data_IF_131830724884
#
_entry.id   IF_131830724884
#
_cell.length_a   1.000
_cell.length_b   1.000
_cell.length_c   1.000
_cell.angle_alpha   90.00
_cell.angle_beta   90.00
_cell.angle_gamma   90.00
#
_symmetry.space_group_name_H-M   'P 1'
#
loop_
_entity.id
_entity.type
_entity.pdbx_description
1 polymer ?
#
# COMPACT_ATOMS: atom_id res chain seq x y z
N UNK A 1 -19.05 -2.91 11.86
CA UNK A 1 -19.69 -2.50 10.67
C UNK A 1 -18.59 -2.88 9.59
N UNK A 2 -19.33 -2.79 8.92
CA UNK A 2 -18.60 -3.36 7.36
C UNK A 2 -17.43 -2.52 6.44
N UNK A 3 -16.56 -2.25 6.55
CA UNK A 3 -15.25 -1.92 5.93
C UNK A 3 -14.55 -1.78 4.31
N UNK A 4 -15.01 -2.91 3.80
CA UNK A 4 -15.36 -3.30 2.97
C UNK A 4 -16.30 -3.51 2.06
N UNK A 5 -16.33 -2.11 1.56
CA UNK A 5 -17.89 -2.35 0.82
C UNK A 5 -17.73 -1.91 -0.43
N UNK A 6 -16.28 -1.96 -1.26
CA UNK A 6 -16.03 -2.10 -2.41
C UNK A 6 -16.70 -3.38 -3.56
N UNK A 7 -17.17 -2.76 -4.87
CA UNK A 7 -17.59 -3.46 -5.32
C UNK A 7 -17.40 -3.04 -7.08
N UNK A 8 -18.00 -4.02 -8.35
CA UNK A 8 -17.76 -3.69 -9.31
C UNK A 8 -18.68 -2.35 -9.53
N UNK A 9 -19.53 -2.09 -8.73
CA UNK A 9 -20.30 -0.41 -8.77
C UNK A 9 -20.46 0.33 -8.05
N UNK A 10 -19.23 0.28 -7.02
CA UNK A 10 -18.42 1.07 -5.86
C UNK A 10 -16.90 0.62 -5.66
N UNK A 11 -16.31 1.28 -6.56
CA UNK A 11 -14.44 0.93 -6.80
C UNK A 11 -14.59 1.78 -5.85
N UNK A 12 -13.53 1.24 -5.12
CA UNK A 12 -12.83 2.21 -4.02
C UNK A 12 -11.48 2.84 -4.49
N UNK A 13 -10.96 3.71 -3.81
CA UNK A 13 -9.97 4.60 -3.94
C UNK A 13 -9.02 4.75 -2.87
N UNK A 14 -7.69 4.27 -3.72
CA UNK A 14 -6.28 4.24 -2.37
C UNK A 14 -5.27 4.99 -3.08
N UNK A 15 -4.94 5.77 -2.15
CA UNK A 15 -4.18 6.88 -2.31
C UNK A 15 -2.64 6.20 -2.28
N UNK A 16 -1.80 5.55 -3.09
CA UNK A 16 -0.16 5.26 -3.18
C UNK A 16 0.50 6.13 -2.82
N UNK A 17 0.87 5.82 -1.03
CA UNK A 17 1.79 6.14 -0.17
C UNK A 17 1.16 8.07 -0.14
N UNK A 18 -0.10 7.90 -0.39
CA UNK A 18 -0.68 9.23 0.14
C UNK A 18 -1.06 10.14 -0.97
N UNK A 19 -1.54 10.84 -1.36
CA UNK A 19 -1.65 12.05 -2.77
C UNK A 19 -0.02 12.26 -3.11
N UNK A 20 0.52 11.66 -3.96
CA UNK A 20 1.85 11.72 -4.05
C UNK A 20 2.01 12.67 -5.23
N UNK A 21 1.37 12.16 -6.01
CA UNK A 21 1.32 12.95 -7.31
C UNK A 21 1.79 14.81 -6.73
N UNK A 22 0.72 15.42 -5.84
CA UNK A 22 0.98 17.03 -5.52
C UNK A 22 1.62 16.79 -4.33
N UNK A 23 1.73 15.64 -3.13
CA UNK A 23 2.55 16.54 -2.11
C UNK A 23 3.86 15.25 -2.22
N UNK A 24 4.36 15.24 -1.24
CA UNK A 24 5.54 14.35 -0.92
C UNK A 24 5.03 13.06 -0.36
N UNK A 25 5.62 12.06 -1.13
CA UNK A 25 5.09 10.42 -0.83
C UNK A 25 5.51 10.20 0.38
N UNK A 26 4.84 9.33 0.97
CA UNK A 26 4.65 8.49 2.36
C UNK A 26 4.84 9.37 3.79
N UNK A 27 4.39 10.91 3.65
CA UNK A 27 4.48 11.67 4.55
C UNK A 27 3.31 12.42 4.84
N UNK A 28 3.09 12.64 6.17
CA UNK A 28 1.84 13.34 7.21
C UNK A 28 0.56 14.46 5.95
N UNK A 29 1.62 15.10 5.68
CA UNK A 29 0.80 16.03 4.09
C UNK A 29 0.16 15.11 3.31
N UNK A 30 1.14 14.05 2.53
CA UNK A 30 0.05 13.01 1.75
C UNK A 30 -0.76 12.47 2.39
N UNK A 31 -0.66 12.31 3.61
CA UNK A 31 -1.61 11.47 4.06
C UNK A 31 -3.37 12.29 4.38
N UNK A 32 -2.82 13.77 5.37
CA UNK A 32 -3.84 14.48 5.75
C UNK A 32 -4.36 14.47 4.30
N UNK A 33 -3.82 15.45 3.48
CA UNK A 33 -4.13 15.84 1.86
C UNK A 33 -5.41 14.57 1.07
N UNK A 34 -4.95 13.16 1.22
CA UNK A 34 -5.60 11.97 0.91
C UNK A 34 -6.90 12.34 1.74
N UNK A 35 -6.93 11.89 2.68
CA UNK A 35 -8.19 12.10 3.99
C UNK A 35 -8.70 12.82 3.81
N UNK A 36 -8.38 14.40 3.42
CA UNK A 36 -9.29 15.57 3.00
C UNK A 36 -10.24 15.24 1.43
N UNK A 37 -9.45 14.80 0.25
CA UNK A 37 -9.71 14.20 -0.90
C UNK A 37 -11.36 13.57 -0.79
N UNK A 38 -11.15 12.61 0.43
CA UNK A 38 -12.39 11.96 0.86
C UNK A 38 -11.43 10.18 0.47
N UNK A 39 -10.64 9.53 0.20
CA UNK A 39 -10.19 8.19 0.22
C UNK A 39 -11.03 7.54 0.59
N UNK A 40 -10.67 5.73 -0.22
CA UNK A 40 -11.41 5.10 0.91
C UNK A 40 -10.08 4.21 1.61
N UNK A 41 -8.85 4.34 0.86
CA UNK A 41 -7.96 3.68 1.62
C UNK A 41 -6.30 4.40 1.72
N UNK A 42 -5.79 4.00 2.18
CA UNK A 42 -3.87 4.65 2.24
C UNK A 42 -3.40 3.89 2.10
N UNK A 43 -2.55 3.57 0.73
CA UNK A 43 -1.64 2.78 0.83
C UNK A 43 0.08 3.29 1.03
N UNK A 44 0.78 2.39 2.40
CA UNK A 44 1.72 3.19 2.64
C UNK A 44 2.95 1.78 2.71
N UNK A 45 4.70 1.88 2.71
CA UNK A 45 5.61 1.49 3.08
C UNK A 45 6.34 1.73 4.37
N UNK A 46 6.24 0.49 4.86
CA UNK A 46 6.73 0.13 6.60
C UNK A 46 8.44 -0.53 6.30
N UNK A 47 9.75 0.12 6.63
CA UNK A 47 10.50 -0.31 6.80
C UNK A 47 11.10 -0.10 8.31
N UNK A 48 12.04 -0.75 8.99
CA UNK A 48 12.98 -0.81 10.50
C UNK A 48 14.07 0.24 9.83
N UNK A 49 14.17 1.08 10.75
CA UNK A 49 15.73 1.87 11.28
C UNK A 49 16.67 0.64 11.56
N UNK A 50 17.92 1.46 11.93
CA UNK A 50 18.76 0.33 12.48
C UNK A 50 18.28 -0.09 14.06
N UNK A 51 18.45 1.37 14.74
CA UNK A 51 17.50 0.99 16.36
C UNK A 51 16.18 0.51 16.75
N UNK A 52 16.05 -0.31 15.54
CA UNK A 52 14.57 -1.04 15.32
C UNK A 52 13.30 -0.44 15.32
N UNK A 53 13.30 1.55 14.98
CA UNK A 53 12.03 1.91 14.72
C UNK A 53 11.26 1.81 13.74
N UNK A 54 9.72 1.94 13.44
CA UNK A 54 9.20 1.56 12.15
C UNK A 54 9.04 2.94 11.86
N UNK A 55 9.45 2.87 10.53
CA UNK A 55 9.71 4.30 9.41
C UNK A 55 8.70 3.95 8.22
N UNK A 56 8.04 5.14 7.98
CA UNK A 56 7.11 4.62 6.21
C UNK A 56 8.26 5.28 5.59
N UNK A 57 8.37 4.46 4.27
CA UNK A 57 9.13 5.06 3.62
C UNK A 57 9.32 4.15 2.16
N UNK A 58 9.20 3.89 0.93
CA UNK A 58 9.29 2.97 0.08
C UNK A 58 10.69 2.49 -0.47
N UNK A 59 11.77 3.35 -0.55
CA UNK A 59 12.69 2.97 -0.93
C UNK A 59 13.55 2.29 -0.07
N UNK A 60 14.72 1.52 0.19
CA UNK A 60 15.82 1.24 0.93
C UNK A 60 16.61 2.45 1.34
N UNK A 61 16.99 3.23 0.46
CA UNK A 61 18.07 4.48 0.48
C UNK A 61 17.34 5.00 0.62
N UNK A 62 17.48 6.40 1.22
CA UNK A 62 17.00 7.54 1.67
C UNK A 62 17.09 8.76 0.47
N UNK A 63 17.99 8.56 -0.39
CA UNK A 63 18.57 10.03 -1.35
C UNK A 63 17.78 10.39 -2.16
N UNK A 64 16.56 9.49 -2.60
CA UNK A 64 15.08 9.47 -3.76
C UNK A 64 14.33 10.69 -3.07
N UNK A 65 14.19 10.22 -1.98
CA UNK A 65 12.95 11.52 -0.96
C UNK A 65 12.89 12.46 -0.25
N UNK A 66 14.34 12.43 -0.04
CA UNK A 66 15.45 13.24 1.27
C UNK A 66 16.22 13.68 0.92
N UNK A 67 16.96 14.55 1.10
CA UNK A 67 18.16 15.43 1.73
C UNK A 67 19.60 15.26 1.89
N UNK A 68 19.40 13.49 2.49
CA UNK A 68 20.25 12.54 2.85
C UNK A 68 20.77 11.22 2.20
N UNK A 69 21.89 10.46 2.63
CA UNK A 69 22.26 9.50 2.26
C UNK A 69 22.24 8.26 3.18
N UNK A 70 22.02 7.38 2.69
CA UNK A 70 22.39 5.80 3.24
C UNK A 70 21.01 4.87 3.64
N UNK A 71 21.20 3.88 3.93
CA UNK A 71 20.20 3.22 4.14
C UNK A 71 19.38 2.80 5.12
N UNK A 72 18.29 2.69 5.24
CA UNK A 72 17.54 3.02 5.85
C UNK A 72 18.05 2.25 7.44
N UNK A 73 17.57 0.84 6.92
CA UNK A 73 18.50 0.08 7.97
C UNK A 73 19.82 -0.02 8.79
N UNK A 74 20.26 1.03 8.38
CA UNK A 74 21.88 1.79 8.39
C UNK A 74 21.56 2.74 9.49
N UNK A 75 20.68 3.58 9.41
CA UNK A 75 20.77 4.83 10.44
C UNK A 75 19.23 4.50 11.38
N UNK A 76 19.54 5.09 12.34
CA UNK A 76 18.99 5.40 13.30
C UNK A 76 17.28 6.27 13.14
N UNK A 77 16.40 6.14 14.17
CA UNK A 77 15.00 7.13 13.88
C UNK A 77 15.63 8.59 13.83
N UNK A 78 16.11 9.04 14.80
CA UNK A 78 17.01 10.64 14.84
C UNK A 78 17.57 10.85 13.75
N UNK A 79 18.23 9.95 13.21
CA UNK A 79 19.26 10.61 12.18
C UNK A 79 18.07 10.52 11.02
N UNK A 80 17.15 9.33 10.46
CA UNK A 80 16.05 9.83 9.27
C UNK A 80 15.53 10.91 9.87
N UNK A 81 14.51 11.07 11.00
CA UNK A 81 13.97 12.53 11.37
C UNK A 81 14.76 13.45 11.16
N UNK A 82 16.29 13.47 11.03
CA UNK A 82 16.93 14.87 10.91
C UNK A 82 16.20 15.39 9.37
N UNK A 83 16.29 14.57 8.56
CA UNK A 83 16.39 14.77 6.84
C UNK A 83 15.09 15.56 6.82
N UNK A 84 15.27 16.13 5.83
CA UNK A 84 14.24 16.81 5.20
C UNK A 84 13.41 15.53 3.74
N UNK A 85 12.38 15.05 4.04
CA UNK A 85 11.77 14.65 2.94
C UNK A 85 10.82 14.83 2.43
N UNK A 86 10.82 16.70 2.07
CA UNK A 86 9.26 17.30 1.91
C UNK A 86 10.00 18.27 0.34
N UNK A 87 11.67 18.57 0.53
CA UNK A 87 12.08 19.85 -0.42
C UNK A 87 12.04 19.15 -2.05
N UNK A 88 12.42 18.08 -1.76
CA UNK A 88 12.30 17.25 -3.47
C UNK A 88 10.78 17.44 -4.19
N UNK A 89 10.01 17.86 -3.38
CA UNK A 89 8.54 17.83 -4.12
C UNK A 89 8.12 19.58 -4.34
N UNK A 90 8.95 19.85 -3.64
CA UNK A 90 8.62 21.90 -3.18
C UNK A 90 9.26 22.30 -2.61
N UNK A 91 9.34 23.71 -2.62
CA UNK A 91 9.86 24.40 -1.70
C UNK A 91 9.06 24.74 0.06
N UNK A 92 7.51 25.24 -0.71
CA UNK A 92 6.39 24.41 0.13
C UNK A 92 6.49 23.32 1.14
N UNK A 93 7.28 22.19 0.98
CA UNK A 93 7.04 21.19 1.69
C UNK A 93 8.77 21.10 2.74
N UNK A 94 9.54 22.27 2.47
CA UNK A 94 10.28 21.67 3.14
C UNK A 94 10.65 22.20 4.90
N UNK A 95 11.73 21.20 5.51
CA UNK A 95 10.94 20.55 7.01
C UNK A 95 10.18 19.78 6.88
N UNK A 96 9.44 19.06 5.85
CA UNK A 96 8.63 17.64 6.14
C UNK A 96 9.69 16.76 6.50
N UNK A 97 9.16 15.41 7.64
CA UNK A 97 10.00 14.49 8.38
C UNK A 97 9.13 13.43 7.80
N UNK A 98 10.19 12.12 7.41
CA UNK A 98 9.56 10.74 7.43
C UNK A 98 8.75 10.07 8.65
N UNK A 99 7.65 10.42 8.30
CA UNK A 99 6.81 9.52 9.53
C UNK A 99 6.96 7.93 10.08
N UNK A 100 6.88 8.31 11.46
CA UNK A 100 6.72 6.72 12.15
C UNK A 100 5.48 5.84 11.63
N UNK A 101 5.63 4.65 11.73
CA UNK A 101 4.50 3.87 11.71
C UNK A 101 3.51 4.20 12.50
N UNK A 102 3.76 4.75 13.76
CA UNK A 102 3.09 4.82 15.28
C UNK A 102 2.61 6.29 14.66
N UNK A 103 2.73 7.78 13.92
CA UNK A 103 2.37 8.76 13.71
C UNK A 103 1.30 8.68 12.47
N UNK A 104 1.25 7.50 11.62
CA UNK A 104 0.13 7.18 10.82
C UNK A 104 -1.06 6.37 11.53
N UNK A 105 -0.87 5.72 12.47
CA UNK A 105 -1.79 5.09 12.81
C UNK A 105 -2.50 5.49 13.78
N UNK A 106 -1.99 7.01 14.58
CA UNK A 106 -2.33 7.80 15.21
C UNK A 106 -3.11 9.08 14.01
N UNK A 107 -2.79 9.05 13.35
CA UNK A 107 -3.88 9.66 12.51
C UNK A 107 -5.34 9.56 11.61
N UNK A 108 -4.95 7.50 11.31
CA UNK A 108 -5.85 7.32 11.10
C UNK A 108 -6.65 6.76 11.69
N UNK A 109 -6.22 6.41 12.95
CA UNK A 109 -7.33 6.24 14.10
C UNK A 109 -8.69 6.52 14.08
N UNK A 110 -8.81 8.17 13.70
CA UNK A 110 -9.54 9.45 14.38
C UNK A 110 -10.82 8.88 12.95
N UNK A 111 -10.58 8.50 11.75
CA UNK A 111 -11.07 7.94 10.28
C UNK A 111 -12.12 6.73 10.24
N UNK A 112 -13.25 6.38 11.12
CA UNK A 112 -13.49 5.18 10.88
C UNK A 112 -14.35 4.85 10.15
N UNK A 113 -13.81 5.03 8.41
CA UNK A 113 -14.42 4.80 7.29
C UNK A 113 -13.11 4.77 6.37
N UNK A 114 -12.20 5.02 6.96
CA UNK A 114 -10.90 4.70 6.23
C UNK A 114 -9.92 3.26 6.29
N UNK A 115 -9.59 2.75 5.14
CA UNK A 115 -8.75 1.87 5.16
C UNK A 115 -7.59 1.93 4.73
N UNK A 116 -6.46 0.75 5.08
CA UNK A 116 -5.38 0.83 5.33
C UNK A 116 -4.87 -0.35 4.31
N UNK A 117 -3.64 -0.16 3.10
CA UNK A 117 -2.99 -1.05 2.89
C UNK A 117 -1.14 -0.90 3.14
N UNK A 118 -1.07 -2.02 4.06
CA UNK A 118 0.28 -1.61 4.48
C UNK A 118 1.35 -3.05 4.05
N UNK A 119 2.16 -2.36 2.85
CA UNK A 119 3.11 -2.46 2.50
C UNK A 119 4.61 -3.31 3.11
N UNK A 120 4.77 -4.29 3.85
CA UNK A 120 6.09 -4.48 4.26
C UNK A 120 7.09 -4.50 3.35
N UNK A 121 8.04 -3.90 4.14
CA UNK A 121 9.36 -3.77 2.66
C UNK A 121 10.48 -4.75 3.59
N UNK A 122 10.15 -5.40 4.88
CA UNK A 122 11.33 -6.41 5.21
C UNK A 122 11.35 -7.51 4.66
N UNK A 123 12.22 -7.66 3.32
CA UNK A 123 12.12 -9.08 3.11
C UNK A 123 12.64 -10.34 3.67
N UNK A 124 12.81 -11.36 4.10
CA UNK A 124 13.26 -12.64 4.86
C UNK A 124 14.14 -13.24 3.39
N UNK A 125 15.65 -12.21 3.60
CA UNK A 125 16.63 -13.04 2.53
C UNK A 125 17.51 -13.53 3.47
N UNK A 126 18.38 -14.16 3.07
CA UNK A 126 19.34 -15.14 3.87
C UNK A 126 20.13 -13.93 4.79
N UNK A 127 20.25 -14.28 6.22
CA UNK A 127 20.59 -13.98 7.17
C UNK A 127 19.73 -12.89 7.75
N UNK A 128 18.97 -12.20 7.57
CA UNK A 128 17.98 -11.28 8.16
C UNK A 128 16.67 -11.93 7.93
N UNK A 129 16.38 -13.17 8.04
CA UNK A 129 14.49 -13.81 7.79
C UNK A 129 14.14 -13.61 9.22
N UNK A 130 14.89 -13.96 10.31
CA UNK A 130 14.72 -13.82 11.95
C UNK A 130 13.88 -12.28 11.81
N UNK A 131 15.05 -11.28 12.06
CA UNK A 131 14.49 -9.96 11.86
C UNK A 131 13.57 -9.27 10.69
N UNK A 132 13.26 -9.86 9.33
CA UNK A 132 12.57 -9.94 8.64
C UNK A 132 10.51 -9.91 9.47
N UNK A 133 10.83 -11.17 10.24
CA UNK A 133 9.68 -11.82 10.59
C UNK A 133 9.25 -11.46 12.13
N UNK A 134 9.94 -11.00 12.69
CA UNK A 134 9.90 -10.39 13.82
C UNK A 134 9.45 -8.84 13.62
N UNK A 135 9.74 -7.86 12.18
CA UNK A 135 9.50 -6.97 12.11
C UNK A 135 8.23 -7.18 11.80
N UNK A 136 7.60 -8.03 10.70
CA UNK A 136 6.51 -8.32 10.70
C UNK A 136 5.35 -8.19 11.93
N UNK A 137 5.83 -9.03 12.49
CA UNK A 137 5.17 -9.38 14.21
C UNK A 137 4.42 -8.15 14.65
N UNK A 138 6.12 -7.37 14.79
CA UNK A 138 5.74 -6.33 15.50
C UNK A 138 4.58 -5.26 14.41
N UNK A 139 4.88 -5.00 13.65
CA UNK A 139 3.97 -3.98 12.69
C UNK A 139 2.16 -4.73 12.99
N UNK A 140 2.07 -6.28 12.59
CA UNK A 140 0.93 -6.41 13.01
C UNK A 140 0.36 -6.53 14.66
N UNK A 141 1.28 -6.60 15.24
CA UNK A 141 0.89 -5.89 17.08
C UNK A 141 0.19 -4.36 16.87
N UNK A 142 1.23 -3.78 16.50
CA UNK A 142 0.50 -2.32 16.47
C UNK A 142 -0.87 -2.51 15.94
N UNK A 143 -0.78 -2.79 14.95
CA UNK A 143 -2.21 -2.98 14.14
C UNK A 143 -3.54 -3.34 15.35
N UNK A 144 -3.14 -4.68 15.92
CA UNK A 144 -4.23 -4.72 16.85
C UNK A 144 -4.10 -4.17 18.01
N UNK A 145 -3.14 -3.50 18.83
CA UNK A 145 -3.27 -2.56 19.53
C UNK A 145 -3.73 -1.50 19.06
N UNK A 146 -4.51 -0.97 18.50
CA UNK A 146 -5.42 0.01 17.41
C UNK A 146 -6.49 -0.12 17.71
N UNK A 147 -6.89 -1.64 17.35
CA UNK A 147 -8.43 -2.09 17.07
C UNK A 147 -8.39 -2.15 15.49
N UNK A 148 -7.19 -1.64 14.38
CA UNK A 148 -7.61 -1.48 13.47
C UNK A 148 -7.29 -3.06 12.46
N UNK A 149 -7.57 -3.74 12.68
CA UNK A 149 -7.16 -5.31 12.24
C UNK A 149 -8.24 -5.67 10.97
N UNK A 150 -9.58 -5.06 11.52
CA UNK A 150 -10.97 -5.34 9.73
C UNK A 150 -10.75 -4.27 9.22
N UNK A 151 -9.54 -3.25 9.36
CA UNK A 151 -8.99 -2.27 8.33
C UNK A 151 -8.48 -1.90 7.55
N UNK A 152 -7.56 -3.07 7.89
CA UNK A 152 -6.40 -3.12 7.00
C UNK A 152 -6.04 -4.30 6.25
N UNK A 153 -5.59 -3.91 5.25
CA UNK A 153 -4.62 -4.96 4.31
C UNK A 153 -3.10 -4.81 4.31
N UNK A 154 -2.62 -6.17 4.57
CA UNK A 154 -0.89 -6.55 4.47
C UNK A 154 -0.72 -6.71 3.23
N UNK A 155 0.32 -6.56 2.68
CA UNK A 155 0.85 -6.90 1.66
C UNK A 155 2.49 -7.10 1.28
N UNK A 156 3.09 -7.54 0.76
CA UNK A 156 4.54 -7.82 0.09
C UNK A 156 4.55 -8.27 -0.93
N UNK A 157 5.60 -8.06 -1.85
CA UNK A 157 6.31 -8.07 -3.18
C UNK A 157 6.96 -9.78 -2.60
N UNK A 158 6.82 -9.78 -1.17
CA UNK A 158 7.90 -10.97 -0.96
C UNK A 158 6.93 -12.29 -0.13
N UNK A 159 6.91 -13.38 -1.00
CA UNK A 159 5.95 -14.62 -0.92
C UNK A 159 6.39 -15.51 0.64
N UNK A 160 7.25 -15.49 1.03
CA UNK A 160 8.11 -15.82 2.33
C UNK A 160 7.27 -15.36 3.19
N UNK A 161 7.35 -13.79 3.12
CA UNK A 161 6.20 -13.34 3.99
C UNK A 161 5.19 -13.40 4.07
N UNK A 162 4.54 -13.48 2.96
CA UNK A 162 2.63 -13.54 2.94
C UNK A 162 2.93 -14.85 2.86
N UNK A 163 3.34 -15.47 2.99
CA UNK A 163 3.15 -17.43 3.49
C UNK A 163 3.03 -17.73 5.16
N UNK A 164 4.18 -16.46 5.50
CA UNK A 164 4.22 -16.51 7.19
C UNK A 164 3.23 -16.27 7.90
N UNK A 165 2.57 -14.95 6.75
CA UNK A 165 1.64 -14.39 7.20
C UNK A 165 0.21 -15.08 7.61
N UNK A 166 0.22 -16.02 6.37
CA UNK A 166 -1.27 -17.08 6.54
C UNK A 166 -0.59 -18.04 7.34
N UNK A 167 0.22 -18.72 7.57
CA UNK A 167 0.85 -19.78 8.08
C UNK A 167 0.13 -19.68 10.10
N UNK A 168 1.20 -18.81 9.87
CA UNK A 168 0.70 -18.12 11.59
C UNK A 168 -0.08 -17.61 12.25
N UNK A 169 -1.20 -16.73 11.53
CA UNK A 169 -2.01 -16.14 11.71
C UNK A 169 -3.29 -16.48 11.08
N UNK A 170 -3.37 -16.65 9.72
CA UNK A 170 -4.59 -17.98 9.21
C UNK A 170 -5.25 -16.50 8.49
N UNK A 171 -7.03 -16.43 8.47
CA UNK A 171 -7.50 -15.50 7.87
C UNK A 171 -7.72 -13.97 9.14
N UNK A 172 -6.89 -13.83 9.79
CA UNK A 172 -6.95 -12.72 10.86
C UNK A 172 -6.92 -11.52 10.11
N UNK A 173 -5.62 -11.23 9.27
CA UNK A 173 -5.56 -10.04 8.57
C UNK A 173 -5.36 -10.44 6.85
N UNK A 174 -6.30 -9.62 6.55
CA UNK A 174 -6.41 -9.72 4.89
C UNK A 174 -5.09 -9.64 4.49
N UNK A 175 -4.81 -10.73 3.04
CA UNK A 175 -3.74 -10.44 2.53
C UNK A 175 -3.97 -9.57 1.17
N UNK A 176 -3.28 -8.42 0.82
CA UNK A 176 -3.06 -8.22 -0.89
C UNK A 176 -1.98 -8.88 -1.26
N UNK A 177 -2.18 -9.46 -2.22
CA UNK A 177 -0.77 -10.15 -3.41
C UNK A 177 -1.15 -9.33 -5.05
N UNK A 178 0.16 -10.18 -5.75
CA UNK A 178 0.51 -9.75 -6.64
C UNK A 178 -0.09 -10.89 -7.73
N UNK A 179 -0.59 -9.88 -8.99
CA UNK A 179 -0.66 -10.94 -10.11
C UNK A 179 -0.18 -10.33 -11.31
N UNK A 180 0.48 -11.04 -12.41
CA UNK A 180 0.73 -12.33 -12.39
C UNK A 180 1.55 -12.87 -11.30
N UNK A 181 1.68 -14.38 -10.62
CA UNK A 181 2.53 -14.66 -9.74
C UNK A 181 4.05 -14.28 -9.89
N UNK A 182 4.06 -14.66 -10.96
CA UNK A 182 5.86 -14.04 -11.51
C UNK A 182 6.41 -12.78 -11.18
N UNK A 183 5.46 -12.35 -10.28
CA UNK A 183 5.99 -10.23 -9.84
C UNK A 183 6.22 -10.63 -8.25
N UNK A 184 6.22 -12.11 -8.04
CA UNK A 184 6.39 -12.28 -5.90
C UNK A 184 7.78 -12.69 -6.04
N UNK A 185 8.56 -12.04 -4.98
CA UNK A 185 9.43 -12.68 -5.20
C UNK A 185 9.54 -13.58 -4.00
N UNK A 186 11.04 -14.37 -4.16
CA UNK A 186 11.22 -15.58 -3.41
C UNK A 186 10.60 -17.21 -3.93
N UNK A 187 10.95 -18.26 -2.85
CA UNK A 187 10.28 -19.48 -3.26
C UNK A 187 8.55 -19.36 -2.65
N UNK A 188 7.79 -19.79 -3.89
CA UNK A 188 6.33 -19.57 -3.38
C UNK A 188 5.93 -21.46 -3.62
N UNK A 189 5.70 -21.50 -1.95
CA UNK A 189 5.35 -23.02 -1.47
C UNK A 189 4.04 -23.45 -1.48
N UNK A 190 3.45 -22.20 -1.44
CA UNK A 190 1.79 -22.08 -1.51
C UNK A 190 1.05 -21.13 -2.64
N UNK A 191 0.14 -21.52 -3.69
CA UNK A 191 -0.51 -20.80 -4.05
C UNK A 191 -1.24 -19.20 -3.75
N UNK A 192 -0.39 -18.62 -3.63
CA UNK A 192 -0.96 -17.09 -2.83
C UNK A 192 -2.12 -16.84 -2.93
N UNK A 193 -2.97 -17.07 -4.50
CA UNK A 193 -4.85 -16.82 -4.72
C UNK A 193 -5.18 -17.74 -4.09
N UNK A 194 -5.05 -18.53 -3.02
CA UNK A 194 -5.77 -19.31 -2.23
C UNK A 194 -6.22 -19.02 -0.84
N UNK A 195 -5.21 -17.76 -0.59
CA UNK A 195 -5.16 -17.04 1.08
C UNK A 195 -5.63 -15.65 0.70
N UNK A 196 -5.05 -15.01 -0.39
CA UNK A 196 -5.48 -14.07 -0.63
C UNK A 196 -6.87 -13.45 -0.66
N UNK A 197 -6.56 -11.70 -0.03
CA UNK A 197 -8.44 -11.19 0.36
C UNK A 197 -8.32 -10.38 -1.02
N UNK A 198 -7.19 -9.76 -1.80
CA UNK A 198 -7.20 -9.47 -2.76
C UNK A 198 -5.89 -9.47 -3.91
N UNK A 199 -5.75 -8.98 -5.07
CA UNK A 199 -4.37 -9.08 -5.98
C UNK A 199 -4.62 -7.60 -7.00
N UNK A 200 -3.83 -7.16 -7.17
CA UNK A 200 -2.93 -5.91 -7.44
C UNK A 200 -2.79 -6.63 -8.78
N UNK A 201 -3.66 -6.07 -10.04
CA UNK A 201 -3.86 -6.65 -11.02
C UNK A 201 -2.84 -6.39 -12.45
N UNK A 202 -1.50 -7.01 -12.37
CA UNK A 202 -0.82 -5.86 -13.75
C UNK A 202 -1.00 -6.96 -14.72
N UNK A 203 -0.68 -6.86 -15.61
CA UNK A 203 -0.41 -7.08 -17.12
C UNK A 203 1.11 -7.93 -17.57
N UNK A 204 1.69 -6.23 -17.14
CA UNK A 204 3.47 -6.33 -17.22
C UNK A 204 3.91 -5.67 -16.45
N UNK A 205 4.82 -5.97 -15.63
CA UNK A 205 5.59 -5.35 -14.68
C UNK A 205 6.26 -3.61 -14.81
N UNK A 206 6.29 -3.77 -16.60
CA UNK A 206 7.27 -2.09 -17.34
C UNK A 206 6.10 -1.60 -18.14
N UNK A 207 4.32 -2.45 -18.60
CA UNK A 207 4.22 -1.81 -19.59
C UNK A 207 3.77 0.05 -19.17
N UNK A 208 3.45 0.56 -20.38
CA UNK A 208 2.83 2.30 -19.90
C UNK A 208 1.25 1.76 -19.37
N UNK A 209 0.88 0.49 -19.48
CA UNK A 209 -0.80 0.13 -19.13
C UNK A 209 -0.47 -1.38 -18.19
N UNK A 210 -0.25 -0.92 -17.41
CA UNK A 210 -0.14 -2.36 -16.54
C UNK A 210 -1.43 -2.70 -15.53
N UNK A 211 -2.52 -2.90 -16.91
CA UNK A 211 -3.87 -3.51 -16.28
C UNK A 211 -3.88 -4.65 -17.10
N UNK A 212 -4.37 -5.80 -15.93
CA UNK A 212 -4.83 -7.12 -16.47
C UNK A 212 -6.03 -7.08 -17.21
N UNK A 213 -6.19 -8.17 -17.95
CA UNK A 213 -7.52 -7.81 -18.78
C UNK A 213 -8.75 -8.62 -18.16
N UNK A 214 -9.94 -7.91 -18.76
CA UNK A 214 -11.15 -8.67 -17.88
C UNK A 214 -11.01 -10.08 -17.23
N UNK A 215 -10.68 -10.79 -18.80
CA UNK A 215 -10.67 -12.15 -18.29
C UNK A 215 -9.94 -12.65 -17.08
N UNK A 216 -8.66 -12.76 -16.68
CA UNK A 216 -8.09 -12.60 -16.01
C UNK A 216 -8.49 -11.95 -14.34
N UNK A 217 -9.05 -10.43 -14.22
CA UNK A 217 -9.81 -10.28 -13.54
C UNK A 217 -11.18 -11.11 -12.84
N UNK A 218 -12.09 -11.71 -13.99
CA UNK A 218 -13.10 -12.47 -13.67
C UNK A 218 -12.19 -13.61 -13.11
N UNK A 219 -11.47 -13.84 -13.71
CA UNK A 219 -11.11 -15.66 -13.14
C UNK A 219 -10.58 -14.97 -11.55
N UNK A 220 -9.82 -13.97 -11.23
CA UNK A 220 -9.39 -13.56 -9.67
C UNK A 220 -10.92 -13.78 -8.89
N UNK A 221 -12.02 -12.74 -9.34
CA UNK A 221 -13.20 -12.90 -8.46
C UNK A 221 -14.02 -13.79 -8.49
N UNK A 222 -13.60 -14.86 -9.44
CA UNK A 222 -14.24 -16.57 -9.20
C UNK A 222 -13.60 -17.30 -8.29
N UNK A 223 -12.64 -16.94 -7.36
CA UNK A 223 -11.53 -17.51 -7.00
C UNK A 223 -11.90 -17.16 -5.39
N UNK A 224 -12.65 -15.78 -5.74
CA UNK A 224 -13.03 -15.41 -4.29
C UNK A 224 -12.12 -14.04 -4.17
N UNK A 225 -11.02 -13.37 -4.88
CA UNK A 225 -9.98 -12.67 -4.46
C UNK A 225 -10.85 -11.36 -5.33
N UNK A 226 -10.74 -10.30 -4.72
CA UNK A 226 -10.53 -9.08 -5.66
C UNK A 226 -9.75 -8.48 -5.99
N UNK A 227 -10.13 -8.23 -7.38
CA UNK A 227 -9.39 -7.65 -8.51
C UNK A 227 -9.07 -6.14 -7.94
N UNK A 228 -8.08 -5.68 -7.69
CA UNK A 228 -7.32 -4.56 -7.53
C UNK A 228 -6.52 -3.71 -8.76
N UNK A 229 -7.04 -2.35 -9.12
CA UNK A 229 -6.24 -1.85 -10.16
C UNK A 229 -4.45 -1.10 -9.42
N UNK A 230 -4.05 -1.14 -9.80
CA UNK A 230 -2.08 -0.83 -9.53
C UNK A 230 -2.06 0.90 -9.89
N UNK A 231 -0.79 1.03 -9.43
CA UNK A 231 -1.02 2.70 -9.53
C UNK A 231 -0.35 3.56 -11.40
N UNK A 232 -0.56 2.38 -11.51
CA UNK A 232 -0.38 2.56 -13.83
C UNK A 232 -2.00 3.43 -13.82
N UNK A 233 -3.30 3.49 -13.46
CA UNK A 233 -4.38 4.33 -13.43
C UNK A 233 -3.93 5.55 -12.89
N UNK A 234 -4.02 6.57 -14.28
CA UNK A 234 -3.40 8.07 -13.98
C UNK A 234 -4.13 8.74 -14.97
N UNK A 235 -5.38 8.43 -15.46
CA UNK A 235 -6.26 8.98 -16.51
C UNK A 235 -7.95 8.64 -16.65
N UNK A 236 -7.98 9.51 -17.59
CA UNK A 236 -9.72 8.89 -18.08
C UNK A 236 -9.76 7.56 -18.70
N UNK A 237 -8.53 7.09 -19.50
CA UNK A 237 -8.52 5.76 -20.27
C UNK A 237 -7.89 5.01 -19.52
N UNK A 238 -7.30 4.96 -18.62
CA UNK A 238 -7.14 4.16 -16.98
C UNK A 238 -8.17 3.54 -16.52
N UNK A 239 -9.25 4.81 -15.81
CA UNK A 239 -10.37 4.76 -15.55
C UNK A 239 -11.16 3.90 -16.17
N UNK A 240 -11.46 3.80 -17.22
CA UNK A 240 -12.31 3.13 -18.08
C UNK A 240 -11.81 1.97 -18.26
N UNK A 241 -10.46 1.50 -18.62
CA UNK A 241 -10.26 0.39 -18.38
C UNK A 241 -10.24 -0.52 -17.06
N UNK A 242 -10.04 0.26 -16.02
CA UNK A 242 -10.49 -0.45 -14.65
C UNK A 242 -11.68 -1.17 -14.38
N UNK A 243 -12.65 -0.09 -14.81
CA UNK A 243 -13.98 0.05 -15.03
C UNK A 243 -14.52 -1.62 -15.82
N UNK A 244 -13.77 -1.74 -16.61
CA UNK A 244 -14.29 -2.32 -17.86
C UNK A 244 -13.75 -3.81 -16.94
N UNK A 245 -12.29 -3.53 -16.98
CA UNK A 245 -11.58 -5.06 -16.53
C UNK A 245 -12.69 -5.39 -14.88
N UNK A 246 -13.36 -4.77 -14.59
CA UNK A 246 -14.27 -5.16 -12.97
C UNK A 246 -13.30 -4.88 -11.82
N UNK A 247 -12.53 -4.33 -12.17
CA UNK A 247 -11.44 -3.63 -10.59
C UNK A 247 -12.48 -3.11 -9.80
N UNK A 248 -12.43 -3.77 -8.52
CA UNK A 248 -12.75 -2.99 -7.02
C UNK A 248 -12.66 -1.88 -6.54
N UNK A 249 -10.82 -2.19 -6.80
CA UNK A 249 -10.19 -0.65 -6.19
C UNK A 249 -9.27 -0.42 -7.05
N UNK A 250 -9.00 1.05 -6.90
CA UNK A 250 -8.17 1.54 -7.79
C UNK A 250 -7.18 1.88 -6.65
N UNK A 251 -5.44 1.49 -6.98
CA UNK A 251 -4.35 2.65 -6.49
C UNK A 251 -3.74 3.37 -7.32
N UNK A 252 -4.03 4.62 -6.70
CA UNK A 252 -3.31 5.64 -7.81
C UNK A 252 -2.32 6.61 -6.99
N UNK A 253 -2.25 7.51 -7.70
CA UNK A 253 -1.07 8.59 -7.22
C UNK A 253 -2.19 9.96 -6.73
N UNK A 254 -2.73 10.19 -7.98
CA UNK A 254 -3.84 11.31 -7.88
C UNK A 254 -5.64 10.82 -7.47
N UNK A 255 -4.99 10.65 -6.33
CA UNK A 255 -6.57 10.51 -5.99
C UNK A 255 -8.15 11.39 -6.11
N UNK A 256 -7.82 12.61 -6.38
CA UNK A 256 -8.62 13.74 -6.85
C UNK A 256 -9.10 13.44 -7.77
N UNK A 257 -8.32 13.63 -8.89
CA UNK A 257 -8.80 13.01 -10.51
C UNK A 257 -9.61 11.98 -10.41
N UNK A 258 -8.94 10.96 -9.75
CA UNK A 258 -9.65 9.39 -9.80
C UNK A 258 -10.94 9.62 -9.41
N UNK A 259 -11.45 9.51 -8.43
CA UNK A 259 -12.54 10.14 -7.29
C UNK A 259 -13.26 11.00 -8.34
N UNK A 260 -13.17 11.58 -8.83
CA UNK A 260 -13.96 12.63 -9.62
C UNK A 260 -14.37 12.00 -11.18
N UNK A 261 -13.32 10.72 -11.73
CA UNK A 261 -13.83 10.35 -12.89
C UNK A 261 -14.66 9.31 -12.19
N UNK A 262 -14.48 8.41 -11.55
CA UNK A 262 -15.37 7.48 -11.02
C UNK A 262 -16.76 8.01 -10.25
N UNK A 263 -16.92 9.23 -9.96
CA UNK A 263 -18.77 10.02 -9.75
C UNK A 263 -19.02 10.41 -10.99
N UNK A 264 -18.03 11.03 -11.84
CA UNK A 264 -18.99 11.16 -12.96
C UNK A 264 -19.25 10.06 -13.75
N UNK A 265 -18.98 8.70 -13.65
CA UNK A 265 -19.48 7.48 -14.26
C UNK A 265 -20.28 6.99 -13.53
N UNK A 266 -20.29 7.30 -12.09
CA UNK A 266 -21.58 6.35 -11.53
C UNK A 266 -21.20 4.96 -10.59
N UNK A 267 -19.31 5.22 -10.56
CA UNK A 267 -19.23 4.42 -10.28
C UNK A 267 -18.33 4.67 -9.09
N UNK A 268 -18.75 5.77 -8.37
CA UNK A 268 -17.65 6.09 -6.52
C UNK A 268 -19.22 7.15 -6.17
N UNK A 269 -19.09 7.31 -4.82
CA UNK A 269 -20.57 8.56 -4.22
C UNK A 269 -20.04 9.78 -3.91
#
# INVERSE_FOLDING_TARGET
MNFWTQSKKNIFVAAHRGWCSEYPENTMPAFEAAIEVGVDQIEIDVRVTKDGELVIMHDADVRRTTNGEGLVCEMTLDEIKSLDAGSYKGERFKGTRAPTFIEFMNLIKDHPTLTADVELKEYPTKGNEARAYEVCDRVLRIIDEYGYTDRVVINSFSNPLNEYIHRKYGKKYRQHVYFPISTLQGEITENPYSYAYCACMFRAFYSEFNLADKEECEKMASLGVEPWAGASVKDAAGVDAAIESGATLITCNNPDMILNLLRERGYHK
#
